data_IF_737607317619
#
_entry.id   IF_737607317619
#
_cell.length_a   1.000
_cell.length_b   1.000
_cell.length_c   1.000
_cell.angle_alpha   90.00
_cell.angle_beta   90.00
_cell.angle_gamma   90.00
#
_symmetry.space_group_name_H-M   'P 1'
#
loop_
_entity.id
_entity.type
_entity.pdbx_description
1 polymer ?
#
# COMPACT_ATOMS: atom_id res chain seq x y z
N UNK A 1 -18.26 8.21 -23.18
CA UNK A 1 -17.32 7.17 -22.95
C UNK A 1 -16.74 7.60 -21.41
N UNK A 2 -17.77 6.92 -20.18
CA UNK A 2 -17.33 6.69 -18.78
C UNK A 2 -15.96 6.71 -18.80
N UNK A 3 -15.05 7.51 -18.30
CA UNK A 3 -14.10 6.87 -17.79
C UNK A 3 -14.05 6.19 -16.51
N UNK A 4 -13.59 5.03 -16.89
CA UNK A 4 -13.81 3.96 -16.09
C UNK A 4 -12.87 4.73 -14.26
N UNK A 5 -13.67 5.21 -13.45
CA UNK A 5 -12.98 5.46 -12.14
C UNK A 5 -12.01 5.66 -11.95
N UNK A 6 -10.96 6.02 -12.24
CA UNK A 6 -9.55 6.01 -11.80
C UNK A 6 -8.97 6.53 -10.44
N UNK A 7 -9.08 4.83 -9.99
CA UNK A 7 -8.52 5.00 -8.71
C UNK A 7 -7.17 5.12 -8.19
N UNK A 8 -6.93 6.21 -8.51
CA UNK A 8 -5.95 7.04 -8.55
C UNK A 8 -5.39 7.88 -7.22
N UNK A 9 -4.04 7.71 -6.24
CA UNK A 9 -3.97 8.71 -4.91
C UNK A 9 -4.33 10.29 -5.16
N UNK A 10 -4.31 10.47 -6.12
CA UNK A 10 -4.40 12.61 -6.12
C UNK A 10 -6.46 11.59 -6.60
N UNK A 11 -7.09 11.18 -7.00
CA UNK A 11 -8.46 11.06 -7.35
C UNK A 11 -8.96 10.83 -6.10
N UNK A 12 -8.60 10.03 -4.82
CA UNK A 12 -8.54 9.65 -3.27
C UNK A 12 -8.34 10.95 -2.72
N UNK A 13 -6.96 11.46 -2.64
CA UNK A 13 -7.28 12.68 -2.10
C UNK A 13 -7.81 14.12 -2.26
N UNK A 14 -8.33 13.88 -3.56
CA UNK A 14 -9.71 14.74 -3.95
C UNK A 14 -10.49 14.88 -3.42
N UNK A 15 -11.61 13.00 -3.33
CA UNK A 15 -12.72 12.91 -2.99
C UNK A 15 -12.90 13.37 -1.53
N UNK A 16 -11.82 12.84 -0.94
CA UNK A 16 -11.79 13.30 0.62
C UNK A 16 -11.67 14.60 1.14
N UNK A 17 -10.66 15.50 0.72
CA UNK A 17 -10.40 16.63 0.67
C UNK A 17 -12.17 17.61 0.37
N UNK A 18 -12.86 16.82 -0.53
CA UNK A 18 -14.04 17.78 -1.42
C UNK A 18 -15.05 17.52 -0.02
N UNK A 19 -15.00 16.13 0.75
CA UNK A 19 -15.80 15.83 1.28
C UNK A 19 -15.88 16.36 2.73
N UNK A 20 -14.21 16.84 2.68
CA UNK A 20 -14.02 17.56 3.94
C UNK A 20 -14.32 18.96 3.61
N UNK A 21 -14.14 19.81 2.72
CA UNK A 21 -14.71 21.24 2.64
C UNK A 21 -16.71 20.94 2.37
N UNK A 22 -17.13 20.37 1.99
CA UNK A 22 -18.40 20.10 2.01
C UNK A 22 -19.07 19.94 3.16
N UNK A 23 -18.45 19.01 3.88
CA UNK A 23 -19.05 19.17 5.36
C UNK A 23 -19.70 20.08 5.69
N UNK A 24 -21.22 19.84 6.00
CA UNK A 24 -21.94 21.02 6.72
C UNK A 24 -21.35 21.28 8.60
N UNK A 25 -19.96 21.09 8.69
CA UNK A 25 -19.56 20.96 9.82
C UNK A 25 -18.83 22.30 10.78
N UNK A 26 -19.14 22.62 11.01
CA UNK A 26 -18.99 24.33 12.02
C UNK A 26 -17.36 24.41 12.02
N UNK A 27 -16.55 23.30 11.88
CA UNK A 27 -14.99 23.80 11.92
C UNK A 27 -14.01 22.09 11.19
N UNK A 28 -12.70 22.43 10.60
CA UNK A 28 -12.05 21.73 10.84
C UNK A 28 -11.82 19.77 11.41
N UNK A 29 -11.52 20.60 12.47
CA UNK A 29 -11.87 19.64 13.19
C UNK A 29 -12.72 18.36 13.19
N UNK A 30 -14.30 18.95 13.58
CA UNK A 30 -15.45 18.02 13.26
C UNK A 30 -15.69 17.89 12.15
N UNK A 31 -14.80 18.19 10.98
CA UNK A 31 -14.72 17.79 9.39
C UNK A 31 -14.27 16.52 9.01
N UNK A 32 -13.12 16.51 10.15
CA UNK A 32 -12.31 15.65 9.69
C UNK A 32 -12.93 14.42 10.62
N UNK A 33 -13.29 14.44 11.81
CA UNK A 33 -13.71 13.31 12.22
C UNK A 33 -14.83 12.67 12.21
N UNK A 34 -15.91 13.50 11.46
CA UNK A 34 -16.89 13.20 9.99
C UNK A 34 -16.28 11.93 8.96
N UNK A 35 -15.39 13.01 7.91
CA UNK A 35 -15.02 12.13 7.25
C UNK A 35 -13.94 10.95 7.55
N UNK A 36 -13.26 10.79 8.15
CA UNK A 36 -12.71 9.84 8.72
C UNK A 36 -13.37 8.98 9.61
N UNK A 37 -14.39 9.15 9.80
CA UNK A 37 -15.41 8.26 10.87
C UNK A 37 -14.50 8.10 11.94
N UNK A 38 -13.52 8.79 12.92
CA UNK A 38 -12.66 8.58 13.82
C UNK A 38 -12.79 9.46 15.07
N UNK A 39 -12.74 9.11 16.15
CA UNK A 39 -12.75 10.69 17.40
C UNK A 39 -11.17 11.26 17.20
N UNK A 40 -11.57 12.64 17.42
CA UNK A 40 -9.92 13.06 17.49
C UNK A 40 -9.21 12.75 18.37
N UNK A 41 -8.00 13.01 18.44
CA UNK A 41 -7.19 12.28 19.15
C UNK A 41 -6.50 11.14 19.98
N UNK A 42 -8.06 10.45 18.93
CA UNK A 42 -7.52 8.47 18.93
C UNK A 42 -6.71 8.09 17.75
N UNK A 43 -5.58 6.75 18.17
CA UNK A 43 -4.83 6.14 17.53
C UNK A 43 -5.66 5.70 16.16
N UNK A 44 -6.68 5.82 16.36
CA UNK A 44 -7.76 5.39 14.38
C UNK A 44 -7.58 7.01 14.08
N UNK A 45 -8.16 8.12 14.31
CA UNK A 45 -7.62 9.29 13.47
C UNK A 45 -6.19 9.28 13.36
N UNK A 46 -5.52 9.45 14.15
CA UNK A 46 -3.96 9.63 13.84
C UNK A 46 -3.51 8.27 12.27
N UNK A 47 -4.18 7.00 12.41
CA UNK A 47 -4.04 6.30 11.57
C UNK A 47 -4.25 7.07 10.15
N UNK A 48 -5.66 7.26 10.27
CA UNK A 48 -6.61 7.69 9.00
C UNK A 48 -6.07 8.58 8.25
N UNK A 49 -5.71 9.46 9.28
CA UNK A 49 -5.24 10.76 8.96
C UNK A 49 -4.09 10.92 8.01
N UNK A 50 -3.02 10.24 8.73
CA UNK A 50 -1.29 9.68 8.29
C UNK A 50 -1.74 9.13 6.92
N UNK A 51 -2.59 8.45 6.44
CA UNK A 51 -2.52 7.86 5.29
C UNK A 51 -3.48 8.78 4.40
N UNK A 52 -4.44 9.78 4.97
CA UNK A 52 -4.84 10.50 3.78
C UNK A 52 -3.33 11.53 3.52
N UNK A 53 -2.28 11.73 4.48
CA UNK A 53 -1.29 12.63 4.13
C UNK A 53 -0.12 11.79 3.20
N UNK A 54 -0.40 10.39 3.65
CA UNK A 54 0.57 9.38 2.36
C UNK A 54 -0.02 9.57 1.02
N UNK A 55 -1.47 9.96 0.77
CA UNK A 55 -1.54 10.19 -0.81
C UNK A 55 -1.68 11.34 -1.07
N UNK A 56 -1.41 12.36 -0.70
CA UNK A 56 -0.58 13.59 -0.97
C UNK A 56 0.81 13.33 -1.13
N UNK A 57 1.67 12.42 -0.50
CA UNK A 57 2.96 11.77 -0.72
C UNK A 57 2.87 11.11 -2.52
N UNK A 58 1.91 9.93 -2.15
CA UNK A 58 1.49 9.22 -3.28
C UNK A 58 1.63 9.69 -4.80
N UNK A 59 0.74 10.85 -4.70
CA UNK A 59 0.15 11.87 -5.83
C UNK A 59 1.67 12.59 -6.36
N UNK A 60 2.48 13.03 -5.21
CA UNK A 60 3.79 13.51 -6.04
C UNK A 60 4.39 13.01 -6.66
N UNK A 61 4.84 11.40 -6.42
CA UNK A 61 5.62 11.00 -6.66
C UNK A 61 5.25 9.89 -8.21
N UNK A 62 3.54 9.87 -8.36
CA UNK A 62 3.13 9.77 -9.37
C UNK A 62 3.08 10.70 -10.63
N UNK A 63 3.29 12.38 -9.82
CA UNK A 63 3.79 13.52 -10.69
C UNK A 63 5.33 12.83 -10.84
N UNK A 64 5.94 12.72 -10.40
CA UNK A 64 7.33 12.41 -11.01
C UNK A 64 7.78 11.58 -12.21
N UNK A 65 6.43 10.51 -12.21
CA UNK A 65 6.51 9.62 -13.56
C UNK A 65 5.91 10.24 -14.53
N UNK A 66 5.18 11.44 -14.02
CA UNK A 66 4.61 11.88 -15.70
C UNK A 66 6.21 12.35 -16.58
N UNK A 67 5.67 12.86 -17.88
CA UNK A 67 6.58 13.91 -19.04
C UNK A 67 7.28 15.10 -18.24
N UNK A 68 8.24 15.30 -17.69
CA UNK A 68 8.82 16.66 -17.36
C UNK A 68 8.21 17.92 -17.53
N UNK A 69 7.21 18.78 -18.47
CA UNK A 69 6.56 19.49 -19.04
C UNK A 69 5.46 19.51 -17.96
N UNK A 70 4.75 18.23 -17.86
CA UNK A 70 3.69 17.77 -17.14
C UNK A 70 3.65 17.86 -15.54
N UNK A 71 4.75 17.08 -15.58
CA UNK A 71 5.27 17.21 -13.85
C UNK A 71 5.50 18.68 -13.05
N UNK A 72 6.46 19.39 -14.01
CA UNK A 72 6.81 20.43 -13.71
C UNK A 72 5.83 21.79 -13.34
N UNK A 73 4.73 21.27 -14.34
CA UNK A 73 3.18 22.18 -14.49
C UNK A 73 2.08 21.75 -12.84
N UNK A 74 2.22 20.51 -12.61
CA UNK A 74 1.59 19.98 -11.73
C UNK A 74 2.22 19.96 -10.38
N UNK A 75 3.64 19.92 -10.35
CA UNK A 75 4.04 20.03 -9.17
C UNK A 75 4.03 21.54 -8.10
N UNK A 76 3.93 22.64 -9.39
CA UNK A 76 3.59 23.93 -8.72
C UNK A 76 2.49 24.39 -7.77
N UNK A 77 1.62 23.34 -7.82
CA UNK A 77 0.45 23.29 -6.84
C UNK A 77 0.24 21.88 -5.91
N UNK A 78 1.48 21.58 -6.12
CA UNK A 78 1.49 20.49 -4.30
C UNK A 78 1.68 21.34 -3.21
N UNK A 79 2.11 22.66 -2.99
CA UNK A 79 2.07 23.28 -1.80
C UNK A 79 1.03 23.51 -1.69
N UNK A 80 -0.54 24.04 -2.46
CA UNK A 80 -1.61 24.41 -2.45
C UNK A 80 -2.12 23.52 -1.59
N UNK A 81 -2.06 22.01 -2.33
CA UNK A 81 -2.85 20.46 -1.85
C UNK A 81 -2.37 20.47 -0.29
N UNK A 82 -0.77 20.65 0.08
CA UNK A 82 -0.19 20.54 0.90
C UNK A 82 -0.93 21.16 2.34
N UNK A 83 -1.60 22.56 1.91
CA UNK A 83 -2.25 23.51 2.88
C UNK A 83 -3.42 23.30 2.65
N UNK A 84 -4.22 22.67 1.53
CA UNK A 84 -5.44 22.51 1.68
C UNK A 84 -5.65 21.08 3.06
N UNK A 85 -4.46 19.72 2.81
CA UNK A 85 -4.46 18.80 4.09
C UNK A 85 -3.95 19.25 5.28
N UNK A 86 -2.81 19.99 5.70
CA UNK A 86 -2.17 20.35 6.83
C UNK A 86 -2.83 21.55 7.46
N UNK A 87 -3.51 22.73 6.76
CA UNK A 87 -3.70 23.97 7.20
C UNK A 87 -2.85 24.28 8.35
N UNK A 88 -1.56 24.96 7.83
CA UNK A 88 -0.67 25.02 9.52
C UNK A 88 -0.63 25.98 9.99
N UNK A 89 -1.71 27.02 9.04
CA UNK A 89 -2.07 28.27 9.97
C UNK A 89 -3.47 28.32 10.69
N UNK A 90 -4.01 27.26 10.50
CA UNK A 90 -5.82 27.30 10.87
C UNK A 90 -5.91 27.31 12.36
N UNK A 91 -6.66 27.21 13.12
CA UNK A 91 -6.92 26.80 14.51
C UNK A 91 -7.87 25.47 14.08
N UNK A 92 -7.93 24.21 13.56
CA UNK A 92 -8.68 23.42 13.28
C UNK A 92 -9.93 23.51 14.37
N UNK A 93 -10.24 23.37 15.65
CA UNK A 93 -11.34 23.76 16.32
C UNK A 93 -11.93 25.21 16.47
N UNK A 94 -11.74 26.02 16.09
CA UNK A 94 -12.25 27.50 15.93
C UNK A 94 -13.42 27.55 14.78
N UNK A 95 -14.76 27.55 15.73
CA UNK A 95 -15.99 27.61 14.94
C UNK A 95 -16.18 29.01 13.62
N UNK A 96 -15.52 29.85 13.91
CA UNK A 96 -15.40 31.27 12.75
C UNK A 96 -14.63 30.71 11.25
N UNK A 97 -14.20 29.67 10.99
CA UNK A 97 -13.52 29.10 9.75
C UNK A 97 -13.95 27.59 9.57
N UNK A 98 -15.51 27.75 8.79
CA UNK A 98 -16.01 26.46 7.50
C UNK A 98 -14.79 26.22 6.64
N UNK A 99 -14.76 24.30 6.68
CA UNK A 99 -13.72 23.60 6.27
C UNK A 99 -13.94 24.94 4.45
N UNK A 100 -15.48 24.70 4.28
CA UNK A 100 -15.31 25.60 2.93
C UNK A 100 -14.78 27.37 2.81
N UNK A 101 -14.46 28.06 3.97
CA UNK A 101 -13.51 29.24 3.54
C UNK A 101 -11.73 29.00 3.75
N UNK A 102 -11.61 27.25 3.89
CA UNK A 102 -10.24 27.18 3.82
C UNK A 102 -9.89 26.19 2.86
N UNK A 103 -10.27 25.15 2.89
CA UNK A 103 -9.74 24.53 1.09
C UNK A 103 -10.26 25.23 -0.19
N UNK A 104 -9.52 25.84 -0.78
CA UNK A 104 -9.82 26.60 -1.87
C UNK A 104 -10.74 25.75 -2.95
N UNK A 105 -11.45 25.86 -3.66
CA UNK A 105 -11.70 25.33 -4.98
C UNK A 105 -10.84 25.29 -5.73
N UNK A 106 -10.03 25.93 -6.40
CA UNK A 106 -9.07 25.90 -7.06
C UNK A 106 -8.03 24.66 -6.50
N UNK A 107 -7.65 24.31 -5.53
CA UNK A 107 -6.90 23.78 -5.20
C UNK A 107 -7.04 22.09 -5.62
N UNK A 108 -8.57 22.02 -5.19
CA UNK A 108 -9.80 21.19 -5.97
C UNK A 108 -9.59 20.45 -6.86
N UNK A 109 -9.91 21.71 -8.10
CA UNK A 109 -9.52 21.34 -9.59
C UNK A 109 -8.56 21.24 -9.74
N UNK A 110 -7.30 21.65 -9.32
CA UNK A 110 -5.97 21.28 -9.91
C UNK A 110 -5.63 19.93 -9.62
N UNK A 111 -6.27 19.89 -8.63
CA UNK A 111 -5.59 18.72 -7.79
C UNK A 111 -6.57 17.04 -8.54
N UNK A 112 -8.05 17.20 -9.21
CA UNK A 112 -8.42 16.16 -9.69
C UNK A 112 -7.95 16.22 -11.08
N UNK A 113 -7.75 18.09 -12.30
CA UNK A 113 -6.82 17.48 -13.12
C UNK A 113 -5.76 16.91 -13.43
N UNK A 114 -4.81 16.86 -11.96
CA UNK A 114 -3.66 16.16 -11.80
C UNK A 114 -3.89 14.41 -11.33
N UNK A 115 -5.14 14.19 -11.25
CA UNK A 115 -5.68 12.88 -11.19
C UNK A 115 -6.26 12.22 -12.84
N UNK A 116 -6.89 13.27 -13.48
CA UNK A 116 -7.28 13.14 -14.91
C UNK A 116 -6.14 12.97 -15.31
N UNK A 117 -4.57 13.41 -15.73
CA UNK A 117 -3.48 13.68 -16.46
C UNK A 117 -3.15 12.06 -15.87
N UNK A 118 -2.95 11.60 -14.60
CA UNK A 118 -1.97 10.31 -14.07
C UNK A 118 -2.87 9.22 -14.48
N UNK A 119 -4.45 9.55 -14.67
CA UNK A 119 -4.68 8.13 -15.07
C UNK A 119 -4.66 7.95 -16.10
N UNK A 120 -4.75 8.89 -17.12
CA UNK A 120 -4.62 9.21 -18.58
C UNK A 120 -3.44 8.29 -19.31
N UNK A 121 -1.85 9.01 -18.19
CA UNK A 121 -0.70 9.14 -19.01
C UNK A 121 -0.15 7.46 -17.94
N UNK A 122 -0.66 7.07 -16.79
CA UNK A 122 -0.47 6.05 -16.07
C UNK A 122 -1.46 4.52 -15.87
N UNK A 123 -2.08 4.67 -16.70
CA UNK A 123 -3.14 3.40 -17.30
C UNK A 123 -2.94 2.26 -17.49
N UNK A 124 -1.18 1.99 -17.81
CA UNK A 124 -0.77 0.98 -18.22
C UNK A 124 0.08 0.20 -17.03
N UNK A 125 0.36 0.99 -15.82
CA UNK A 125 1.70 0.99 -15.15
C UNK A 125 1.24 1.56 -13.71
N UNK A 126 0.35 2.01 -13.32
CA UNK A 126 0.00 2.89 -12.00
C UNK A 126 -1.75 2.68 -12.05
N UNK A 127 -2.45 1.90 -13.01
CA UNK A 127 -3.69 1.76 -13.06
C UNK A 127 -4.06 0.83 -11.85
N UNK A 128 -5.11 1.73 -10.78
CA UNK A 128 -5.35 1.07 -9.69
C UNK A 128 -6.17 -0.86 -10.04
N UNK A 129 -6.16 -1.76 -9.23
CA UNK A 129 -6.51 -3.15 -9.55
C UNK A 129 -7.60 -3.13 -9.66
N UNK A 130 -8.07 -3.26 -11.09
CA UNK A 130 -9.46 -3.34 -11.70
C UNK A 130 -10.37 -4.67 -10.76
N UNK A 131 -9.81 -5.80 -9.73
CA UNK A 131 -10.45 -6.75 -9.02
C UNK A 131 -10.93 -6.14 -7.90
N UNK A 132 -12.12 -6.18 -7.82
CA UNK A 132 -12.88 -6.22 -6.37
C UNK A 132 -12.86 -7.30 -5.15
N UNK A 133 -11.92 -8.27 -5.82
CA UNK A 133 -12.08 -9.37 -4.60
C UNK A 133 -10.75 -9.14 -3.82
N UNK A 134 -10.79 -8.89 -2.96
CA UNK A 134 -9.98 -8.32 -1.70
C UNK A 134 -9.71 -9.24 -0.97
N UNK A 135 -10.89 -10.36 -1.02
CA UNK A 135 -10.99 -11.08 0.24
C UNK A 135 -9.73 -12.57 -0.10
N UNK A 136 -9.64 -12.78 -1.26
CA UNK A 136 -8.62 -13.85 -1.24
C UNK A 136 -6.94 -13.03 -0.95
N UNK A 137 -6.85 -11.87 -1.04
CA UNK A 137 -5.29 -10.84 0.15
C UNK A 137 -5.36 -11.18 0.93
N UNK A 138 -7.14 -10.59 1.94
CA UNK A 138 -7.38 -10.53 3.50
C UNK A 138 -7.07 -11.99 3.87
N UNK A 139 -6.94 -13.00 2.90
CA UNK A 139 -7.16 -14.47 3.74
C UNK A 139 -5.87 -15.03 3.44
N UNK A 140 -5.08 -14.39 2.35
CA UNK A 140 -3.15 -14.78 2.60
C UNK A 140 -2.65 -13.47 3.45
N UNK A 141 -3.31 -12.50 3.82
CA UNK A 141 -2.54 -12.11 4.48
C UNK A 141 -2.51 -12.02 5.90
N UNK A 142 -4.44 -12.99 6.41
CA UNK A 142 -4.22 -13.62 7.72
C UNK A 142 -3.13 -14.57 7.82
N UNK A 143 -3.17 -15.44 6.74
CA UNK A 143 -2.32 -16.64 6.64
C UNK A 143 -1.02 -16.17 6.76
N UNK A 144 -0.23 -15.47 5.92
CA UNK A 144 1.38 -15.33 6.33
C UNK A 144 1.59 -14.18 8.35
N UNK A 145 0.21 -13.61 8.34
CA UNK A 145 0.83 -13.29 10.10
C UNK A 145 0.49 -14.79 10.43
N UNK A 146 0.23 -15.93 10.59
CA UNK A 146 -0.26 -17.16 11.77
C UNK A 146 1.15 -18.29 11.27
N UNK A 147 1.60 -17.61 9.56
CA UNK A 147 3.21 -18.56 9.46
C UNK A 147 3.85 -17.81 10.17
N UNK A 148 4.46 -16.44 10.43
CA UNK A 148 5.56 -15.75 10.80
C UNK A 148 5.42 -15.86 12.44
N UNK A 149 4.35 -15.87 12.78
CA UNK A 149 4.17 -15.89 14.48
C UNK A 149 4.60 -17.39 15.21
N UNK A 150 4.36 -18.57 13.77
CA UNK A 150 4.85 -19.86 14.51
C UNK A 150 6.13 -20.24 14.07
N UNK A 151 6.93 -19.00 13.68
CA UNK A 151 8.32 -19.75 12.98
C UNK A 151 8.84 -19.27 14.99
N UNK A 152 10.01 -20.20 14.67
CA UNK A 152 11.18 -19.84 15.82
C UNK A 152 11.92 -18.52 15.84
N UNK A 153 12.26 -17.74 17.10
CA UNK A 153 13.00 -16.64 16.86
C UNK A 153 14.07 -16.80 16.60
N UNK A 154 14.96 -18.32 16.23
CA UNK A 154 16.04 -18.71 15.99
C UNK A 154 16.39 -18.96 14.35
N UNK A 155 15.13 -18.88 13.69
CA UNK A 155 14.91 -19.10 12.84
C UNK A 155 14.33 -17.67 11.84
N UNK A 156 13.83 -16.66 12.63
CA UNK A 156 13.78 -15.90 11.74
C UNK A 156 13.49 -14.51 13.03
N UNK A 157 14.50 -13.42 13.14
CA UNK A 157 14.46 -12.64 14.31
C UNK A 157 13.30 -12.25 14.54
N UNK A 158 13.05 -11.80 16.07
CA UNK A 158 11.69 -11.31 16.57
C UNK A 158 11.36 -10.01 15.90
N UNK A 159 11.99 -9.52 15.39
CA UNK A 159 12.26 -7.82 15.35
C UNK A 159 11.39 -7.55 13.73
N UNK A 160 11.98 -8.63 13.16
CA UNK A 160 11.76 -9.11 11.13
C UNK A 160 10.22 -9.61 11.45
N UNK A 161 10.23 -10.10 12.38
CA UNK A 161 8.62 -10.96 12.54
C UNK A 161 7.57 -9.80 13.02
N UNK A 162 8.19 -8.87 13.36
CA UNK A 162 7.23 -7.81 14.20
C UNK A 162 6.96 -6.68 13.18
N UNK A 163 7.90 -6.29 12.69
CA UNK A 163 7.42 -5.74 11.36
C UNK A 163 6.77 -6.55 10.50
N UNK A 164 7.34 -7.71 9.94
CA UNK A 164 6.36 -8.10 8.69
C UNK A 164 4.88 -8.11 9.15
N UNK A 165 4.24 -8.74 10.60
CA UNK A 165 2.92 -8.46 11.27
C UNK A 165 2.29 -7.42 10.85
N UNK A 166 3.06 -6.61 11.38
CA UNK A 166 2.65 -5.21 11.17
C UNK A 166 2.50 -4.07 9.92
N UNK A 167 3.21 -4.54 9.07
CA UNK A 167 2.97 -4.44 7.16
C UNK A 167 1.83 -5.27 7.05
N UNK A 168 1.23 -6.34 7.58
CA UNK A 168 0.66 -7.09 6.79
C UNK A 168 -0.97 -7.01 7.64
N UNK A 169 -0.74 -6.64 9.27
CA UNK A 169 -2.17 -6.08 9.52
C UNK A 169 -2.11 -4.82 9.11
N UNK A 170 -1.21 -3.55 8.96
CA UNK A 170 -1.56 -2.62 7.54
C UNK A 170 -2.59 -2.68 6.42
N UNK A 171 -1.92 -3.66 5.93
CA UNK A 171 -2.84 -4.05 4.62
C UNK A 171 -4.30 -4.68 4.91
N UNK A 172 -4.27 -5.50 5.90
CA UNK A 172 -5.64 -6.03 6.38
C UNK A 172 -6.66 -4.59 6.55
N UNK A 173 -6.18 -3.83 7.36
CA UNK A 173 -6.86 -2.56 7.97
C UNK A 173 -6.87 -1.44 6.50
N UNK A 174 -6.41 -1.46 5.64
CA UNK A 174 -6.53 -1.03 4.45
C UNK A 174 -7.63 -1.36 3.43
N UNK A 175 -7.52 -2.99 3.36
CA UNK A 175 -8.55 -3.58 2.66
C UNK A 175 -10.28 -3.25 3.70
N UNK A 176 -10.04 -3.24 4.62
CA UNK A 176 -11.15 -2.78 5.46
C UNK A 176 -11.71 -1.17 5.42
N UNK A 177 -10.55 -0.87 4.76
CA UNK A 177 -10.89 0.92 4.25
C UNK A 177 -10.92 1.40 3.32
N UNK A 178 -10.65 0.22 2.24
CA UNK A 178 -10.85 0.74 0.86
C UNK A 178 -11.69 1.79 0.12
N UNK A 179 -12.86 2.12 0.87
CA UNK A 179 -14.13 3.09 0.11
C UNK A 179 -12.74 4.17 0.47
N UNK A 180 -12.49 4.39 1.61
CA UNK A 180 -11.60 5.65 1.81
C UNK A 180 -10.60 5.76 1.00
N UNK A 181 -9.32 4.77 1.00
CA UNK A 181 -8.19 4.59 0.52
C UNK A 181 -7.79 4.37 -0.95
N UNK A 182 -8.98 3.08 -1.82
CA UNK A 182 -9.05 3.58 -2.71
C UNK A 182 -8.08 2.05 -2.77
N UNK A 183 -8.48 1.07 -3.85
CA UNK A 183 -7.68 0.00 -4.36
C UNK A 183 -6.01 0.23 -4.26
N UNK A 184 -5.74 0.88 -5.28
CA UNK A 184 -4.05 1.39 -5.36
C UNK A 184 -3.59 1.97 -4.70
N UNK A 185 -3.85 2.42 -3.43
CA UNK A 185 -3.21 1.95 -1.65
C UNK A 185 -2.96 0.74 -1.25
N UNK A 186 -4.23 0.06 -1.61
CA UNK A 186 -4.00 -1.34 -1.01
C UNK A 186 -2.74 -2.26 -1.78
N UNK A 187 -3.04 -1.94 -3.29
CA UNK A 187 -2.14 -2.41 -3.95
C UNK A 187 -0.70 -2.37 -3.76
N UNK A 188 -0.45 -0.61 -3.67
CA UNK A 188 0.99 -0.42 -3.11
C UNK A 188 1.33 -0.55 -1.72
N UNK A 189 0.61 -1.18 -0.56
CA UNK A 189 1.24 -1.80 0.55
C UNK A 189 1.22 -3.46 0.92
N UNK A 190 0.56 -3.53 -0.40
CA UNK A 190 0.68 -5.04 -0.72
C UNK A 190 2.47 -5.36 -1.32
N UNK A 191 2.06 -5.00 -1.99
CA UNK A 191 3.70 -4.71 -2.70
C UNK A 191 4.49 -4.73 -2.15
N UNK A 192 4.56 -3.60 -0.92
CA UNK A 192 5.59 -3.06 0.06
C UNK A 192 6.53 -4.42 0.93
N UNK A 193 4.52 -4.77 1.34
CA UNK A 193 5.09 -5.85 2.18
C UNK A 193 5.23 -6.96 1.55
N UNK A 194 5.14 -7.79 0.44
CA UNK A 194 5.91 -8.64 -0.39
C UNK A 194 6.71 -8.49 -0.55
N UNK A 195 7.39 -6.81 -0.73
CA UNK A 195 8.96 -7.15 -0.91
C UNK A 195 9.53 -7.49 0.52
N UNK A 196 8.90 -7.00 1.42
CA UNK A 196 9.68 -7.17 2.82
C UNK A 196 9.91 -8.79 2.90
N UNK A 197 8.71 -9.32 2.55
CA UNK A 197 8.97 -10.78 2.53
C UNK A 197 9.60 -11.25 1.89
N UNK A 198 9.76 -10.71 0.91
CA UNK A 198 10.93 -11.56 -0.40
C UNK A 198 11.97 -11.20 0.18
N UNK A 199 12.47 -10.19 1.03
CA UNK A 199 13.69 -9.83 1.84
C UNK A 199 13.77 -10.50 3.03
N UNK A 200 12.79 -10.53 3.66
CA UNK A 200 13.05 -11.93 4.91
C UNK A 200 13.62 -12.91 4.83
N UNK A 201 13.00 -13.44 3.12
CA UNK A 201 13.34 -14.38 3.13
C UNK A 201 14.86 -15.00 2.90
N UNK A 202 15.71 -14.35 2.58
CA UNK A 202 17.37 -14.62 2.84
C UNK A 202 17.82 -14.61 4.30
N UNK A 203 16.74 -14.14 5.51
CA UNK A 203 17.31 -14.52 6.65
C UNK A 203 17.00 -15.69 7.15
N UNK A 204 16.06 -16.94 6.09
CA UNK A 204 15.88 -18.03 6.78
C UNK A 204 17.43 -18.78 5.90
N UNK A 205 18.46 -18.58 5.80
CA UNK A 205 19.57 -19.42 5.67
C UNK A 205 19.42 -20.97 6.67
N UNK A 206 19.22 -20.68 7.82
CA UNK A 206 19.42 -21.85 8.96
C UNK A 206 17.85 -22.28 9.59
N UNK A 207 17.12 -21.90 8.48
CA UNK A 207 15.68 -22.32 8.64
C UNK A 207 15.47 -23.91 8.64
N UNK A 208 14.54 -24.70 9.01
CA UNK A 208 14.54 -26.34 9.22
C UNK A 208 13.41 -26.07 7.94
N UNK A 209 14.16 -27.45 6.91
CA UNK A 209 13.40 -27.85 5.46
C UNK A 209 11.88 -27.40 5.67
N UNK A 210 11.31 -27.47 6.49
CA UNK A 210 9.66 -27.55 7.11
C UNK A 210 9.17 -25.97 6.66
N UNK A 211 9.83 -24.97 7.79
CA UNK A 211 9.86 -23.93 7.75
C UNK A 211 9.97 -23.44 5.91
N UNK A 212 11.16 -23.79 5.95
CA UNK A 212 11.42 -22.90 4.01
C UNK A 212 10.58 -23.61 3.19
N UNK A 213 9.93 -24.49 3.39
CA UNK A 213 8.82 -25.53 2.54
C UNK A 213 7.34 -25.02 2.69
N UNK A 214 7.09 -24.64 4.01
CA UNK A 214 5.59 -23.99 4.10
C UNK A 214 5.71 -22.20 3.66
N UNK A 215 7.07 -21.56 3.84
CA UNK A 215 7.29 -20.18 3.41
C UNK A 215 7.45 -20.06 1.86
N UNK A 216 7.85 -21.04 1.04
CA UNK A 216 7.56 -21.18 -0.76
C UNK A 216 6.47 -21.32 -0.61
N UNK A 217 5.86 -21.70 -0.28
CA UNK A 217 3.81 -22.28 -0.50
C UNK A 217 3.13 -20.92 -0.58
N UNK A 218 3.78 -20.63 0.82
CA UNK A 218 2.99 -19.51 1.25
C UNK A 218 3.29 -18.32 -0.14
N UNK A 219 4.15 -18.32 -0.62
CA UNK A 219 4.39 -17.33 -1.44
C UNK A 219 3.90 -17.67 -2.75
N UNK A 220 3.52 -18.70 -3.40
CA UNK A 220 2.95 -18.80 -4.41
C UNK A 220 1.88 -18.48 -3.72
N UNK A 221 0.91 -18.94 -3.05
CA UNK A 221 -0.30 -18.23 -2.58
C UNK A 221 -0.54 -16.88 -2.83
N UNK A 222 0.11 -16.40 -2.25
CA UNK A 222 0.39 -15.08 -1.97
C UNK A 222 0.62 -14.02 -3.18
N UNK A 223 1.64 -14.72 -4.52
CA UNK A 223 1.44 -14.54 -5.65
C UNK A 223 0.06 -14.56 -6.29
N UNK A 224 -0.67 -15.87 -6.27
CA UNK A 224 -1.84 -16.14 -6.62
C UNK A 224 -2.77 -15.09 -6.38
N UNK A 225 -3.10 -14.57 -4.69
CA UNK A 225 -4.09 -13.88 -4.75
C UNK A 225 -4.02 -12.62 -5.23
N UNK A 226 -2.83 -11.84 -5.34
CA UNK A 226 -2.31 -10.91 -5.91
C UNK A 226 -2.78 -10.58 -6.90
N UNK A 227 -2.07 -11.12 -8.14
CA UNK A 227 -3.02 -11.74 -9.51
C UNK A 227 -3.90 -11.83 -9.83
N UNK A 228 -5.17 -12.24 -9.17
CA UNK A 228 -6.47 -12.31 -8.62
C UNK A 228 -7.29 -10.31 -8.51
N UNK A 229 -6.45 -9.47 -7.55
CA UNK A 229 -6.49 -8.30 -7.14
C UNK A 229 -6.17 -7.48 -8.37
N UNK A 230 -5.04 -7.64 -9.07
CA UNK A 230 -4.08 -6.44 -9.65
C UNK A 230 -4.55 -6.95 -11.41
N UNK A 231 -5.73 -7.71 -11.67
CA UNK A 231 -5.91 -7.66 -12.87
C UNK A 231 -6.17 -6.57 -13.79
N UNK A 232 -4.92 -6.13 -14.58
CA UNK A 232 -4.48 -4.99 -15.38
C UNK A 232 -3.37 -3.95 -14.76
N UNK A 233 -2.40 -4.45 -13.45
CA UNK A 233 -1.09 -3.92 -13.63
C UNK A 233 0.41 -4.81 -13.67
N UNK A 234 0.66 -3.95 -14.94
CA UNK A 234 1.93 -4.57 -15.42
C UNK A 234 2.70 -4.97 -14.13
N UNK A 235 2.70 -4.54 -13.23
CA UNK A 235 4.34 -4.27 -11.71
C UNK A 235 4.11 -5.42 -11.83
N UNK A 236 3.12 -6.15 -11.92
CA UNK A 236 4.29 -8.05 -11.46
C UNK A 236 4.71 -8.87 -11.81
N UNK A 237 5.19 -8.13 -12.84
CA UNK A 237 6.71 -8.70 -13.52
C UNK A 237 7.81 -8.90 -12.70
N UNK A 238 7.91 -7.64 -11.94
CA UNK A 238 9.34 -7.48 -11.43
C UNK A 238 9.19 -8.46 -10.19
N UNK A 239 8.03 -8.17 -9.40
CA UNK A 239 7.73 -9.27 -8.35
C UNK A 239 7.82 -10.68 -8.35
N UNK A 240 7.68 -10.86 -9.37
CA UNK A 240 7.66 -12.17 -10.49
C UNK A 240 9.46 -12.43 -10.41
N UNK A 241 9.98 -11.71 -11.23
CA UNK A 241 11.58 -11.97 -11.50
C UNK A 241 12.02 -12.02 -9.86
N UNK A 242 12.22 -11.00 -8.98
CA UNK A 242 12.53 -10.95 -7.90
C UNK A 242 11.78 -12.41 -7.10
N UNK A 243 10.29 -12.99 -7.22
CA UNK A 243 10.76 -14.60 -6.31
C UNK A 243 11.18 -15.15 -7.33
N UNK A 244 11.41 -15.74 -8.55
CA UNK A 244 12.08 -16.26 -9.00
C UNK A 244 13.28 -16.42 -8.85
N UNK A 245 14.09 -15.51 -8.84
CA UNK A 245 15.67 -15.56 -7.89
C UNK A 245 15.32 -16.06 -6.49
N UNK A 246 14.71 -15.84 -5.85
CA UNK A 246 14.42 -16.07 -4.34
C UNK A 246 14.42 -17.85 -4.40
N UNK A 247 13.45 -17.91 -5.47
CA UNK A 247 13.51 -19.77 -5.40
C UNK A 247 13.95 -20.45 -5.83
N UNK A 248 15.42 -19.64 -6.97
CA UNK A 248 16.41 -20.48 -7.71
C UNK A 248 17.40 -20.31 -6.25
N UNK A 249 17.32 -20.19 -5.56
CA UNK A 249 18.50 -19.52 -4.60
C UNK A 249 18.21 -20.48 -3.13
N UNK A 250 17.23 -20.27 -2.83
CA UNK A 250 16.51 -21.13 -1.64
C UNK A 250 16.51 -22.63 -2.23
N UNK A 251 16.36 -23.09 -3.41
CA UNK A 251 16.37 -24.61 -4.08
C UNK A 251 17.59 -24.97 -4.53
N UNK A 252 18.56 -23.84 -4.80
CA UNK A 252 20.02 -24.40 -4.70
C UNK A 252 20.62 -24.81 -4.11
N UNK A 253 20.65 -24.27 -2.52
CA UNK A 253 20.80 -24.46 -1.19
C UNK A 253 20.00 -26.04 -0.47
N UNK A 254 18.87 -26.51 -0.94
CA UNK A 254 17.89 -27.82 -1.11
C UNK A 254 18.98 -28.78 -1.98
N UNK A 255 19.33 -28.51 -3.04
CA UNK A 255 19.63 -29.53 -4.00
C UNK A 255 21.12 -29.64 -3.15
N UNK A 256 21.86 -28.69 -2.80
CA UNK A 256 23.21 -29.42 -2.04
C UNK A 256 23.41 -30.13 -0.82
N UNK A 257 21.69 -29.42 -0.16
CA UNK A 257 22.13 -30.39 1.42
C UNK A 257 21.43 -31.80 1.22
N UNK A 258 20.86 -32.74 -0.13
CA UNK A 258 20.40 -33.74 -0.17
C UNK A 258 21.35 -33.92 -1.23
N UNK A 259 22.11 -33.23 -1.99
CA UNK A 259 23.61 -34.32 -2.60
C UNK A 259 24.58 -34.47 -1.77
N UNK A 260 24.89 -33.82 -0.43
CA UNK A 260 25.55 -34.27 0.46
C UNK A 260 25.31 -35.33 0.82
N UNK A 261 24.17 -35.67 1.72
CA UNK A 261 23.39 -36.95 2.46
C UNK A 261 23.31 -37.87 1.59
N UNK A 262 23.16 -37.92 0.29
CA UNK A 262 23.02 -38.92 -0.58
C UNK A 262 24.69 -39.46 -0.63
N UNK A 263 25.66 -38.64 -0.91
CA UNK A 263 26.96 -39.19 -0.77
C UNK A 263 27.74 -39.78 0.58
N UNK A 264 27.46 -38.95 1.36
CA UNK A 264 27.90 -39.86 2.90
C UNK A 264 27.49 -41.49 3.33
N UNK A 265 26.03 -42.09 2.61
CA UNK A 265 25.77 -43.49 2.03
C UNK A 265 26.03 -44.02 1.35
N UNK A 266 26.87 -43.57 0.13
CA UNK A 266 27.39 -44.50 -0.50
C UNK A 266 28.96 -44.69 -1.06
N UNK A 267 29.53 -44.43 0.42
CA UNK A 267 30.84 -45.28 0.38
C UNK A 267 30.91 -46.87 1.44
N UNK A 268 31.55 -47.65 1.10
CA UNK A 268 31.59 -48.56 1.38
C UNK A 268 33.27 -48.66 2.14
#
# INVERSE_FOLDING_TARGET
MSVANADTAPHRLYLILSRVRNSNEPNMQKAWINVLQAQWGSNEFSRRYSEVASLLTDTIEQLYALPERSCERSLRYAFSWWQALIQPKANWSASNHPPSSIIDDAALDHLEAAADIIAGSLSATSAAPAGENLEGLATQCKFWIRLIEEIDDVELSGSIKSELVAQLRHVLWLIENVDLFGGARVARETNRAMGSIAQASTSLDNASPETVGRWKKAWFALLAACMFFTTGATMFQDALTAGEGIVKEIGGVVDQIQGEDGQKNASP
#
